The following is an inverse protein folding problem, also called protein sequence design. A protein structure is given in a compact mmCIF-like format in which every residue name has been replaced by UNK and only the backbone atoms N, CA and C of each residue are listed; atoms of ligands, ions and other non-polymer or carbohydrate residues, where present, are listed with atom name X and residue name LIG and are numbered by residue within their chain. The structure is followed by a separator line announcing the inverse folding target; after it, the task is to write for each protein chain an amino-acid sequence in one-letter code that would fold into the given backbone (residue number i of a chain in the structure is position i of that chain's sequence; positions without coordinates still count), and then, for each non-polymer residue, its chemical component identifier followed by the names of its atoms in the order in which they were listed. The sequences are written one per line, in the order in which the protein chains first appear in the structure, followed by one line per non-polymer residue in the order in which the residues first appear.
data_IF_286318303703
#
_entry.id   IF_286318303703
#
_cell.length_a   1.000
_cell.length_b   1.000
_cell.length_c   1.000
_cell.angle_alpha   90.00
_cell.angle_beta   90.00
_cell.angle_gamma   90.00
#
_symmetry.space_group_name_H-M   'P 1'
#
loop_
_entity.id
_entity.type
_entity.pdbx_description
1 polymer ?
#
# COMPACT_ATOMS: atom_id res chain seq x y z
N UNK A 1 -13.71 -54.65 -24.06
CA UNK A 1 -12.62 -54.30 -23.45
C UNK A 1 -11.82 -53.20 -23.85
N UNK A 2 -12.19 -52.16 -25.36
CA UNK A 2 -11.79 -51.33 -25.86
C UNK A 2 -12.28 -49.85 -24.84
N UNK A 3 -13.35 -49.79 -24.56
CA UNK A 3 -14.22 -48.57 -23.94
C UNK A 3 -13.64 -48.23 -22.71
N UNK A 4 -13.21 -48.77 -22.03
CA UNK A 4 -12.38 -49.23 -20.45
C UNK A 4 -10.94 -48.67 -20.78
N UNK A 5 -10.25 -48.50 -21.25
CA UNK A 5 -8.56 -48.57 -22.02
C UNK A 5 -9.24 -47.17 -22.30
N UNK A 6 -9.83 -46.78 -23.16
CA UNK A 6 -10.18 -45.53 -23.82
C UNK A 6 -10.68 -44.44 -23.15
N UNK A 7 -11.59 -44.40 -21.86
CA UNK A 7 -11.80 -43.73 -20.30
C UNK A 7 -11.06 -44.20 -19.56
N UNK A 8 -9.61 -44.69 -19.36
CA UNK A 8 -8.50 -44.59 -18.39
C UNK A 8 -7.64 -43.73 -19.17
N UNK A 9 -7.40 -43.80 -20.13
CA UNK A 9 -6.40 -43.06 -20.75
C UNK A 9 -6.64 -41.45 -21.02
N UNK A 10 -8.39 -41.11 -21.19
CA UNK A 10 -8.58 -39.66 -21.25
C UNK A 10 -8.99 -39.23 -19.81
N UNK A 11 -9.05 -39.76 -18.76
CA UNK A 11 -8.84 -39.97 -17.33
C UNK A 11 -7.58 -39.19 -17.18
N UNK A 12 -6.49 -40.06 -17.51
CA UNK A 12 -4.65 -40.12 -17.53
C UNK A 12 -4.40 -38.64 -18.17
N UNK A 13 -4.49 -38.23 -19.30
CA UNK A 13 -4.53 -36.91 -20.13
C UNK A 13 -5.46 -36.17 -18.90
N UNK A 14 -6.58 -35.95 -18.93
CA UNK A 14 -7.02 -34.96 -18.15
C UNK A 14 -6.61 -34.17 -16.51
N UNK A 15 -5.78 -35.48 -16.23
CA UNK A 15 -5.32 -35.75 -14.79
C UNK A 15 -3.75 -34.56 -15.15
N UNK A 16 -3.40 -35.10 -15.80
CA UNK A 16 -1.39 -34.09 -16.63
C UNK A 16 -1.47 -32.73 -16.76
N UNK A 17 -2.94 -32.72 -17.35
CA UNK A 17 -3.62 -30.97 -18.03
C UNK A 17 -3.20 -30.18 -16.40
N UNK A 18 -4.02 -31.39 -15.59
CA UNK A 18 -4.67 -30.61 -14.28
C UNK A 18 -3.21 -30.17 -12.99
N UNK A 19 -2.41 -31.59 -13.42
CA UNK A 19 -1.41 -31.33 -12.58
C UNK A 19 -0.36 -29.94 -13.22
N UNK A 20 -0.68 -30.19 -14.48
CA UNK A 20 0.31 -29.15 -15.76
C UNK A 20 -0.55 -27.42 -15.22
N UNK A 21 -1.81 -27.33 -15.26
CA UNK A 21 -2.08 -25.86 -14.47
C UNK A 21 -1.95 -25.43 -13.30
N UNK A 22 -2.17 -26.61 -12.10
CA UNK A 22 -1.80 -26.24 -10.44
C UNK A 22 -0.20 -25.52 -10.57
N UNK A 23 0.41 -25.96 -11.51
CA UNK A 23 2.21 -25.91 -11.28
C UNK A 23 2.42 -24.56 -11.59
N UNK A 24 1.43 -24.35 -12.62
CA UNK A 24 1.72 -22.63 -13.32
C UNK A 24 1.19 -21.72 -12.11
N UNK A 25 0.15 -21.86 -11.73
CA UNK A 25 -0.82 -21.07 -10.46
C UNK A 25 0.18 -20.90 -9.05
N UNK A 26 0.63 -22.05 -9.04
CA UNK A 26 2.01 -22.33 -7.67
C UNK A 26 3.13 -21.50 -8.17
N UNK A 27 3.93 -21.25 -9.60
CA UNK A 27 4.62 -20.77 -9.96
C UNK A 27 4.44 -18.88 -9.93
N UNK A 28 3.24 -18.69 -10.05
CA UNK A 28 2.63 -17.28 -10.16
C UNK A 28 2.33 -17.04 -8.45
N UNK A 29 2.00 -18.16 -7.66
CA UNK A 29 1.67 -17.46 -6.27
C UNK A 29 3.38 -17.11 -5.54
N UNK A 30 4.62 -17.72 -6.04
CA UNK A 30 5.45 -18.03 -5.63
C UNK A 30 6.11 -16.05 -5.90
N UNK A 31 6.06 -16.09 -7.14
CA UNK A 31 6.42 -14.49 -7.73
C UNK A 31 5.72 -13.89 -7.20
N UNK A 32 4.25 -13.86 -6.69
CA UNK A 32 3.82 -12.65 -5.80
C UNK A 32 3.63 -12.17 -4.62
N UNK A 33 4.42 -13.57 -4.00
CA UNK A 33 4.24 -13.48 -2.26
C UNK A 33 5.96 -13.23 -2.52
N UNK A 34 6.68 -13.57 -3.49
CA UNK A 34 8.12 -12.63 -3.73
C UNK A 34 7.91 -11.43 -3.61
N UNK A 35 7.19 -10.59 -4.55
CA UNK A 35 7.21 -9.17 -4.78
C UNK A 35 6.57 -9.01 -3.50
N UNK A 36 5.46 -9.41 -2.87
CA UNK A 36 4.88 -8.39 -1.96
C UNK A 36 5.69 -8.94 -0.33
N UNK A 37 6.49 -9.46 -0.17
CA UNK A 37 7.53 -9.94 1.17
C UNK A 37 7.77 -8.67 1.83
N UNK A 38 8.41 -7.60 0.84
CA UNK A 38 8.97 -6.22 1.50
C UNK A 38 7.68 -5.56 2.16
N UNK A 39 6.25 -5.80 1.23
CA UNK A 39 5.38 -4.32 1.60
C UNK A 39 4.86 -4.39 3.06
N UNK A 40 4.48 -5.46 3.36
CA UNK A 40 4.20 -5.11 5.23
C UNK A 40 5.48 -3.78 5.82
N UNK A 41 6.83 -4.48 5.63
CA UNK A 41 8.02 -3.25 5.96
C UNK A 41 8.17 -2.01 5.59
N UNK A 42 7.60 -1.88 3.93
CA UNK A 42 7.33 -0.38 3.34
C UNK A 42 6.49 0.19 3.84
N UNK A 43 5.03 -0.42 3.91
CA UNK A 43 3.68 0.22 4.81
C UNK A 43 4.52 1.05 6.07
N UNK A 44 4.73 0.29 7.23
CA UNK A 44 5.66 0.47 8.31
C UNK A 44 6.40 1.63 8.31
N UNK A 45 6.86 1.77 6.90
CA UNK A 45 8.47 2.67 6.60
C UNK A 45 7.50 3.98 6.46
N UNK A 46 6.56 3.99 5.67
CA UNK A 46 5.74 5.19 5.25
C UNK A 46 4.55 5.37 6.30
N UNK A 47 4.25 4.72 7.19
CA UNK A 47 3.30 4.81 8.04
C UNK A 47 4.32 5.95 9.15
N UNK A 48 5.41 5.40 9.56
CA UNK A 48 6.75 6.27 10.35
C UNK A 48 7.02 7.69 9.56
N UNK A 49 7.56 7.58 8.65
CA UNK A 49 7.48 8.56 7.51
C UNK A 49 6.49 9.85 7.94
N UNK A 50 5.32 9.22 7.79
CA UNK A 50 3.87 10.34 7.82
C UNK A 50 3.92 10.76 9.07
N UNK A 51 4.00 10.02 10.24
CA UNK A 51 4.14 10.81 11.28
C UNK A 51 5.12 11.92 11.86
N UNK A 52 6.50 11.23 10.99
CA UNK A 52 7.53 12.32 11.52
C UNK A 52 7.02 14.10 10.63
N UNK A 53 6.77 13.72 9.34
CA UNK A 53 6.67 14.61 8.33
C UNK A 53 5.47 15.36 9.53
N UNK A 54 4.38 15.03 9.84
CA UNK A 54 3.29 15.73 10.22
C UNK A 54 3.59 16.16 11.22
N UNK A 55 4.59 15.32 12.59
CA UNK A 55 5.04 16.28 13.69
C UNK A 55 6.25 17.70 12.78
N UNK A 56 6.77 17.31 12.36
CA UNK A 56 7.58 18.87 12.34
C UNK A 56 6.45 19.33 11.19
N UNK A 57 5.77 19.49 10.33
CA UNK A 57 4.56 20.60 10.13
C UNK A 57 4.00 21.23 11.70
N UNK A 58 3.57 20.33 12.39
CA UNK A 58 3.31 20.92 13.35
C UNK A 58 4.02 21.93 14.45
N UNK A 59 5.61 21.45 14.13
CA UNK A 59 6.11 22.31 14.85
C UNK A 59 6.85 23.82 14.53
N UNK A 60 7.07 23.85 12.76
CA UNK A 60 7.07 24.29 11.91
C UNK A 60 6.03 25.67 12.24
N UNK A 61 4.54 24.82 12.33
CA UNK A 61 3.08 26.06 12.28
C UNK A 61 3.18 26.65 13.55
N UNK A 62 3.35 25.86 14.64
CA UNK A 62 3.82 26.63 16.15
C UNK A 62 4.82 27.59 15.97
N UNK A 63 5.36 27.49 15.44
CA UNK A 63 6.79 28.65 15.56
C UNK A 63 6.36 29.50 14.67
N UNK A 64 5.54 29.33 13.53
CA UNK A 64 5.06 30.60 13.06
C UNK A 64 3.61 31.68 13.66
N UNK A 65 2.87 30.58 15.09
CA UNK A 65 2.17 31.19 15.40
C UNK A 65 2.89 31.89 16.77
N UNK A 66 3.73 31.44 17.31
CA UNK A 66 5.32 32.20 18.21
C UNK A 66 5.49 33.41 17.26
N UNK A 67 5.79 33.70 16.26
CA UNK A 67 6.39 34.48 16.05
C UNK A 67 5.45 35.66 14.95
N UNK A 68 3.90 35.25 15.57
CA UNK A 68 2.96 36.44 15.09
C UNK A 68 2.33 36.03 13.50
N UNK A 69 2.87 34.94 12.83
CA UNK A 69 2.24 34.92 11.35
C UNK A 69 0.96 35.38 11.49
N UNK A 70 0.27 35.50 10.44
CA UNK A 70 -1.21 35.46 9.84
C UNK A 70 -1.16 34.10 9.34
N UNK A 71 -2.64 33.70 9.54
CA UNK A 71 -3.14 32.14 9.04
C UNK A 71 -3.12 32.50 7.84
N UNK A 72 -3.28 33.20 6.88
CA UNK A 72 -3.29 33.52 5.49
C UNK A 72 -1.63 33.34 4.80
N UNK A 73 -0.83 33.75 5.60
CA UNK A 73 0.61 33.54 5.45
C UNK A 73 0.89 31.91 5.32
N UNK A 74 0.56 31.16 6.78
CA UNK A 74 0.69 30.04 6.92
C UNK A 74 0.05 29.51 5.66
N UNK A 75 -1.36 29.17 5.33
CA UNK A 75 -1.68 28.45 4.02
C UNK A 75 -1.47 28.97 2.85
N UNK A 76 -0.84 30.01 2.73
CA UNK A 76 0.08 29.89 1.04
C UNK A 76 1.20 29.12 1.77
N UNK A 77 2.03 29.25 2.83
CA UNK A 77 3.39 28.75 2.90
C UNK A 77 2.85 26.90 2.50
N UNK A 78 1.78 26.23 3.16
CA UNK A 78 1.69 25.36 3.02
C UNK A 78 0.68 24.73 2.25
N UNK A 79 0.53 25.41 1.16
CA UNK A 79 -0.16 25.73 0.06
C UNK A 79 -1.70 24.85 0.39
N UNK A 80 -2.75 24.86 1.55
CA UNK A 80 -3.85 24.16 1.63
C UNK A 80 -4.60 25.57 2.30
N UNK A 81 -5.96 25.58 2.15
CA UNK A 81 -7.17 26.48 2.81
C UNK A 81 -7.04 26.83 3.82
N UNK A 82 -6.81 28.38 4.36
CA UNK A 82 -7.02 28.83 5.33
C UNK A 82 -8.36 27.93 6.90
N UNK A 83 -9.10 27.52 6.16
CA UNK A 83 -10.07 27.05 6.41
C UNK A 83 -9.33 25.53 7.10
N UNK A 84 -8.47 24.98 6.29
CA UNK A 84 -7.71 23.46 6.55
C UNK A 84 -6.50 23.84 7.49
N UNK A 85 -6.17 24.88 7.58
CA UNK A 85 -5.06 25.78 8.39
C UNK A 85 -5.60 25.42 9.92
N UNK A 86 -7.21 26.38 10.12
CA UNK A 86 -7.51 26.35 11.26
C UNK A 86 -7.96 25.24 11.97
N UNK A 87 -8.25 24.14 11.37
CA UNK A 87 -9.06 22.60 11.53
C UNK A 87 -8.01 21.82 12.09
N UNK A 88 -7.03 21.77 11.09
CA UNK A 88 -5.78 21.35 11.37
C UNK A 88 -4.16 21.62 12.61
N UNK A 89 -4.14 22.71 12.61
CA UNK A 89 -3.34 23.51 13.21
C UNK A 89 -3.69 24.75 14.01
N UNK A 90 -5.02 24.87 15.16
CA UNK A 90 -5.51 25.48 16.05
C UNK A 90 -3.96 26.47 16.63
N UNK A 91 -4.76 27.98 17.05
CA UNK A 91 -3.45 28.52 17.66
C UNK A 91 -4.12 28.26 19.32
N UNK A 92 -3.07 27.48 19.67
CA UNK A 92 -3.26 27.13 21.41
C UNK A 92 -2.80 28.54 21.81
#
# INVERSE_FOLDING_TARGET
MSLFLDVVDAQSEAVAERIHAIAELRESVDLVSSAAKDLPELMRILDHTQMHVHAARRAVVREAWVTGRSTNEVAQALRINVADVLARYPKE
#
